data_IF_029049796693
#
_entry.id   IF_029049796693
#
_cell.length_a   1.000
_cell.length_b   1.000
_cell.length_c   1.000
_cell.angle_alpha   90.00
_cell.angle_beta   90.00
_cell.angle_gamma   90.00
#
_symmetry.space_group_name_H-M   'P 1'
#
loop_
_entity.id
_entity.type
_entity.pdbx_description
1 polymer ?
#
# COMPACT_ATOMS: atom_id res chain seq x y z
N UNK A 1 24.42 -17.46 -12.84
CA UNK A 1 22.85 -17.26 -12.40
C UNK A 1 22.73 -16.05 -12.26
N UNK A 2 21.76 -15.12 -12.66
CA UNK A 2 21.57 -13.63 -12.31
C UNK A 2 21.04 -13.65 -10.59
N UNK A 3 22.08 -13.33 -9.57
CA UNK A 3 21.36 -13.15 -8.21
C UNK A 3 19.96 -12.97 -8.31
N UNK A 4 19.52 -13.35 -7.33
CA UNK A 4 17.50 -13.13 -6.69
C UNK A 4 17.08 -11.65 -7.20
N UNK A 5 17.88 -10.90 -6.40
CA UNK A 5 17.76 -8.92 -6.76
C UNK A 5 17.83 -9.24 -8.69
N UNK A 6 18.17 -9.59 -9.18
CA UNK A 6 18.57 -9.39 -10.94
C UNK A 6 17.14 -10.35 -11.27
N UNK A 7 15.98 -11.04 -10.53
CA UNK A 7 15.50 -12.31 -11.67
C UNK A 7 14.38 -11.47 -11.92
N UNK A 8 14.15 -12.23 -13.43
CA UNK A 8 12.63 -10.96 -14.20
C UNK A 8 11.62 -10.81 -13.83
N UNK A 9 11.29 -11.80 -12.86
CA UNK A 9 9.87 -11.52 -11.80
C UNK A 9 9.94 -10.57 -11.24
N UNK A 10 10.69 -9.89 -10.39
CA UNK A 10 10.40 -8.83 -9.50
C UNK A 10 9.91 -7.10 -10.05
N UNK A 11 10.17 -6.87 -11.44
CA UNK A 11 9.48 -5.77 -11.68
C UNK A 11 7.86 -6.04 -11.88
N UNK A 12 7.14 -7.43 -12.53
CA UNK A 12 6.19 -7.60 -12.51
C UNK A 12 5.16 -7.88 -11.13
N UNK A 13 6.16 -8.03 -10.24
CA UNK A 13 5.52 -8.44 -8.46
C UNK A 13 5.48 -6.81 -8.31
N UNK A 14 6.83 -6.19 -8.42
CA UNK A 14 6.26 -4.73 -8.47
C UNK A 14 5.59 -3.73 -8.62
N UNK A 15 5.03 -4.33 -10.02
CA UNK A 15 3.64 -3.56 -10.38
C UNK A 15 2.77 -3.93 -10.17
N UNK A 16 2.79 -5.19 -9.47
CA UNK A 16 1.11 -5.75 -9.19
C UNK A 16 0.77 -4.60 -7.72
N UNK A 17 1.68 -4.99 -6.90
CA UNK A 17 1.72 -3.90 -5.60
C UNK A 17 1.28 -2.57 -6.32
N UNK A 18 2.28 -2.11 -7.11
CA UNK A 18 1.84 -0.76 -7.37
C UNK A 18 0.55 -0.78 -8.08
N UNK A 19 -0.01 -1.38 -8.54
CA UNK A 19 -2.03 -1.39 -9.08
C UNK A 19 -3.05 -1.76 -7.80
N UNK A 20 -2.09 -2.57 -6.97
CA UNK A 20 -3.16 -2.08 -5.43
C UNK A 20 -3.11 -1.12 -4.80
N UNK A 21 -2.29 0.04 -4.93
CA UNK A 21 -2.01 1.11 -4.49
C UNK A 21 -2.63 2.06 -5.15
N UNK A 22 -2.44 1.66 -6.83
CA UNK A 22 -3.80 2.41 -7.68
C UNK A 22 -4.89 2.30 -7.41
N UNK A 23 -5.07 1.10 -7.28
CA UNK A 23 -6.70 0.39 -7.19
C UNK A 23 -7.44 0.51 -5.75
N UNK A 24 -7.05 0.49 -4.52
CA UNK A 24 -7.12 1.53 -3.54
C UNK A 24 -7.20 2.72 -3.02
N UNK A 25 -6.21 3.95 -4.18
CA UNK A 25 -6.28 5.46 -4.36
C UNK A 25 -7.35 5.90 -5.00
N UNK A 26 -7.66 5.30 -6.09
CA UNK A 26 -8.53 5.54 -7.04
C UNK A 26 -10.43 5.30 -6.24
N UNK A 27 -10.11 4.11 -5.52
CA UNK A 27 -11.78 4.04 -4.96
C UNK A 27 -11.47 4.71 -3.45
N UNK A 28 -10.92 5.27 -2.82
CA UNK A 28 -10.94 5.97 -1.93
C UNK A 28 -11.18 7.92 -2.30
N UNK A 29 -10.57 7.95 -3.42
CA UNK A 29 -10.98 9.18 -4.30
C UNK A 29 -12.63 9.15 -4.23
N UNK A 30 -12.96 8.35 -5.83
CA UNK A 30 -14.07 8.03 -6.40
C UNK A 30 -15.36 8.09 -5.59
N UNK A 31 -15.13 6.93 -4.25
CA UNK A 31 -16.35 6.47 -3.79
C UNK A 31 -15.54 6.33 -2.03
N UNK A 32 -15.24 7.48 -1.30
CA UNK A 32 -14.58 7.37 -0.24
C UNK A 32 -15.45 6.86 0.90
N UNK A 33 -16.54 6.43 1.03
CA UNK A 33 -17.33 6.19 1.94
C UNK A 33 -16.79 4.24 1.69
N UNK A 34 -16.96 3.36 1.10
CA UNK A 34 -16.75 2.34 0.41
C UNK A 34 -14.69 2.26 0.32
N UNK A 35 -14.03 3.09 0.20
CA UNK A 35 -12.83 3.31 1.03
C UNK A 35 -12.73 2.98 2.13
N UNK A 36 -13.45 4.05 3.24
CA UNK A 36 -13.64 3.79 4.72
C UNK A 36 -13.81 2.18 5.22
N UNK A 37 -15.06 2.11 4.91
CA UNK A 37 -15.59 0.59 4.73
C UNK A 37 -14.21 -0.47 4.44
N UNK A 38 -13.30 -0.60 3.69
CA UNK A 38 -12.26 -1.51 3.61
C UNK A 38 -11.68 -1.56 4.03
N UNK A 39 -11.42 -0.74 5.55
CA UNK A 39 -10.35 -0.44 6.56
C UNK A 39 -10.77 -2.36 7.50
N UNK A 40 -12.33 -1.76 7.57
CA UNK A 40 -12.76 -2.58 8.42
C UNK A 40 -12.95 -2.44 10.06
N UNK A 41 -13.28 -1.28 10.00
CA UNK A 41 -13.25 -0.43 11.23
C UNK A 41 -14.50 -1.24 11.92
N UNK A 42 -14.77 -1.23 13.38
CA UNK A 42 -15.94 -1.95 13.90
C UNK A 42 -16.84 -0.33 13.70
N UNK A 43 -16.63 0.69 13.70
CA UNK A 43 -17.67 1.64 13.65
C UNK A 43 -17.76 2.24 12.26
N UNK A 44 -18.69 3.08 11.85
CA UNK A 44 -18.47 4.22 11.10
C UNK A 44 -18.98 5.41 11.47
N UNK A 45 -19.15 6.45 10.60
CA UNK A 45 -19.93 7.77 11.05
C UNK A 45 -21.25 7.77 10.86
N UNK A 46 -22.12 7.88 11.95
CA UNK A 46 -23.53 7.81 11.78
C UNK A 46 -24.19 9.41 11.27
N UNK A 47 -23.65 10.72 11.91
CA UNK A 47 -24.32 11.28 11.11
C UNK A 47 -23.82 11.66 9.97
N UNK A 48 -24.20 13.13 9.27
CA UNK A 48 -23.96 13.77 8.35
C UNK A 48 -22.38 14.69 8.28
N UNK A 49 -21.90 15.53 9.45
CA UNK A 49 -21.14 15.92 9.77
C UNK A 49 -19.94 15.31 9.61
N UNK A 50 -19.60 14.01 10.31
CA UNK A 50 -18.81 13.08 10.47
C UNK A 50 -18.38 12.45 9.23
N UNK A 51 -19.07 12.21 8.43
CA UNK A 51 -19.41 11.86 7.42
C UNK A 51 -18.36 12.86 6.20
N UNK A 52 -18.65 14.13 6.36
CA UNK A 52 -18.50 15.14 5.35
C UNK A 52 -16.87 14.94 5.74
N UNK A 53 -16.50 15.14 7.34
CA UNK A 53 -15.20 15.05 7.48
C UNK A 53 -14.06 14.12 7.15
N UNK A 54 -15.01 12.67 6.70
CA UNK A 54 -14.41 11.77 6.68
C UNK A 54 -13.92 11.14 5.43
N UNK A 55 -15.03 11.69 4.64
CA UNK A 55 -14.67 11.49 2.99
C UNK A 55 -13.91 12.32 2.37
N UNK A 56 -13.56 13.71 3.01
CA UNK A 56 -12.39 14.57 2.60
C UNK A 56 -10.98 13.80 3.15
N UNK A 57 -10.82 12.70 4.40
CA UNK A 57 -9.78 13.04 4.59
C UNK A 57 -9.42 11.57 3.84
N UNK A 58 -10.13 10.72 3.51
CA UNK A 58 -10.27 9.74 2.65
C UNK A 58 -9.86 10.00 0.97
N UNK A 59 -10.35 11.03 0.54
CA UNK A 59 -9.76 11.53 -0.90
C UNK A 59 -8.79 11.54 -0.55
N UNK A 60 -7.77 12.55 0.86
CA UNK A 60 -6.66 13.15 0.52
C UNK A 60 -5.72 11.89 0.93
N UNK A 61 -6.10 10.77 1.84
CA UNK A 61 -5.49 9.10 1.57
C UNK A 61 -5.67 8.97 -0.21
N UNK A 62 -6.48 8.68 -0.49
CA UNK A 62 -6.70 8.55 -2.04
C UNK A 62 -5.52 8.63 -2.40
N UNK A 63 -5.46 10.38 -2.85
CA UNK A 63 -4.20 10.62 -3.54
C UNK A 63 -2.86 10.37 -3.04
N UNK A 64 -2.47 10.22 -1.93
CA UNK A 64 -1.47 9.12 -1.45
C UNK A 64 -1.19 8.24 -1.69
N UNK A 65 -1.84 7.17 -2.00
CA UNK A 65 -2.44 6.10 -2.49
C UNK A 65 -1.68 5.59 -4.03
N UNK A 66 -2.01 6.79 -4.75
CA UNK A 66 -1.95 6.97 -5.83
C UNK A 66 -0.89 7.46 -6.57
N UNK A 67 0.04 8.36 -5.66
CA UNK A 67 1.10 8.90 -5.58
C UNK A 67 2.17 7.93 -5.12
N UNK A 68 1.80 7.09 -4.46
CA UNK A 68 3.07 5.73 -3.69
C UNK A 68 2.53 4.99 -5.10
N UNK A 69 1.45 4.65 -6.03
CA UNK A 69 1.37 3.87 -6.70
C UNK A 69 1.92 3.97 -7.80
N UNK A 70 2.44 5.27 -8.39
CA UNK A 70 3.23 6.49 -9.57
C UNK A 70 4.46 6.27 -9.23
N UNK A 71 4.74 6.32 -8.14
CA UNK A 71 6.52 6.31 -7.40
C UNK A 71 6.70 4.73 -7.38
N UNK A 72 5.89 3.63 -7.22
CA UNK A 72 6.38 2.31 -7.48
C UNK A 72 6.45 2.12 -8.42
N UNK A 73 5.43 2.32 -9.59
CA UNK A 73 5.45 2.10 -11.02
C UNK A 73 6.75 2.88 -11.64
N UNK A 74 7.27 3.84 -11.29
CA UNK A 74 7.77 4.90 -12.26
C UNK A 74 9.39 4.57 -11.70
N UNK A 75 10.19 4.12 -10.29
CA UNK A 75 10.88 3.82 -10.24
C UNK A 75 11.17 2.02 -10.39
N UNK A 76 10.13 1.26 -10.80
CA UNK A 76 10.02 -0.05 -11.42
C UNK A 76 10.44 -0.49 -12.47
N UNK A 77 10.07 0.84 -13.28
CA UNK A 77 10.28 0.65 -14.95
C UNK A 77 11.67 1.60 -15.57
N UNK A 78 11.28 2.43 -14.91
CA UNK A 78 12.56 3.71 -15.59
C UNK A 78 13.64 3.92 -14.42
N UNK A 79 13.45 3.69 -13.04
CA UNK A 79 14.59 3.60 -12.58
C UNK A 79 15.23 2.61 -11.93
N UNK A 80 16.20 2.69 -10.63
CA UNK A 80 17.16 1.40 -10.22
C UNK A 80 16.18 0.35 -9.27
N UNK A 81 16.79 -0.88 -9.28
CA UNK A 81 15.94 -2.03 -8.25
C UNK A 81 16.64 -1.64 -7.19
N UNK A 82 17.46 -0.55 -6.72
CA UNK A 82 17.55 -0.40 -5.10
C UNK A 82 16.41 0.72 -5.11
N UNK A 83 16.12 1.79 -5.70
CA UNK A 83 15.35 2.35 -5.67
C UNK A 83 13.26 1.93 -5.63
N UNK A 84 12.75 0.95 -6.41
CA UNK A 84 12.17 0.03 -6.24
C UNK A 84 12.51 -0.55 -4.66
N UNK A 85 13.27 -1.25 -4.45
CA UNK A 85 12.93 -1.90 -3.13
C UNK A 85 12.87 -0.83 -2.46
N UNK A 86 13.82 0.10 -1.96
CA UNK A 86 13.88 1.24 -1.26
C UNK A 86 12.00 1.79 -1.11
N UNK A 87 11.40 1.83 -2.29
CA UNK A 87 9.76 2.78 -2.19
C UNK A 87 9.00 1.08 -1.80
N UNK A 88 9.29 -0.14 -2.59
CA UNK A 88 8.26 -1.26 -1.29
C UNK A 88 8.96 -1.49 -0.18
N UNK A 89 9.90 -1.51 0.40
CA UNK A 89 10.26 -1.39 1.96
C UNK A 89 9.43 -0.25 2.99
N UNK A 90 9.32 1.62 2.26
CA UNK A 90 8.49 2.11 2.79
C UNK A 90 6.90 1.98 2.89
N UNK A 91 6.66 1.49 1.75
CA UNK A 91 5.27 0.87 1.46
C UNK A 91 4.69 -0.07 2.48
N UNK A 92 5.83 -0.99 2.86
CA UNK A 92 5.73 -2.20 3.80
C UNK A 92 5.37 -1.64 5.41
N UNK A 93 6.54 -0.71 5.50
CA UNK A 93 6.17 -0.05 6.85
C UNK A 93 4.81 0.89 6.37
N UNK A 94 4.20 1.36 5.70
CA UNK A 94 3.23 1.92 6.02
C UNK A 94 2.00 0.86 6.24
N UNK A 95 1.92 -0.11 5.48
CA UNK A 95 1.09 -1.56 5.43
C UNK A 95 1.19 -2.05 7.23
N UNK A 96 2.33 -1.74 7.44
CA UNK A 96 2.50 -2.74 8.78
C UNK A 96 1.93 -1.72 9.82
N UNK A 97 1.47 -0.11 9.64
CA UNK A 97 1.20 1.12 10.29
C UNK A 97 -0.15 1.07 10.34
N UNK A 98 -0.72 0.89 8.99
CA UNK A 98 -2.76 0.63 8.68
C UNK A 98 -2.33 -0.71 9.44
N UNK A 99 -1.87 -2.00 9.45
CA UNK A 99 -2.45 -2.92 10.04
C UNK A 99 -2.43 -2.69 11.58
N UNK A 100 -1.56 -2.13 12.20
CA UNK A 100 -1.55 -1.73 13.55
C UNK A 100 -2.73 -1.19 14.27
N UNK A 101 -3.19 0.16 13.34
CA UNK A 101 -4.08 1.02 13.55
C UNK A 101 -5.28 0.54 13.72
N UNK A 102 -5.94 -0.68 12.33
CA UNK A 102 -6.88 -1.55 12.23
C UNK A 102 -7.15 -2.99 13.53
N UNK A 103 -6.20 -3.26 13.35
CA UNK A 103 -6.10 -4.29 14.86
C UNK A 103 -5.98 -3.59 16.34
N UNK A 104 -5.58 -2.57 16.20
CA UNK A 104 -5.79 -2.10 17.36
C UNK A 104 -7.53 -1.28 17.76
N UNK A 105 -7.73 -0.64 16.71
CA UNK A 105 -9.40 -0.15 16.94
C UNK A 105 -10.75 -1.21 16.72
N UNK A 106 -10.40 -2.94 15.52
CA UNK A 106 -11.57 -3.69 15.35
C UNK A 106 -11.08 -4.83 15.96
N UNK A 107 -10.02 -5.20 16.07
CA UNK A 107 -9.37 -6.31 16.97
C UNK A 107 -9.30 -7.57 15.80
N UNK A 108 -9.48 -6.68 14.62
CA UNK A 108 -9.62 -8.63 13.86
C UNK A 108 -8.78 -7.32 12.54
N UNK A 109 -9.30 -8.45 10.92
CA UNK A 109 -8.84 -7.57 9.90
C UNK A 109 -7.50 -6.96 9.80
N UNK A 110 -6.52 -7.53 10.60
CA UNK A 110 -5.49 -6.63 10.13
C UNK A 110 -4.39 -7.25 9.53
N UNK A 111 -4.80 -8.33 9.32
CA UNK A 111 -4.05 -9.54 8.26
C UNK A 111 -3.79 -8.57 6.65
N UNK A 112 -5.31 -8.08 6.79
CA UNK A 112 -5.72 -7.77 5.72
C UNK A 112 -4.74 -6.46 4.87
N UNK A 113 -3.85 -5.81 5.99
CA UNK A 113 -3.25 -4.75 5.27
C UNK A 113 -1.82 -5.29 5.80
N UNK A 114 -0.93 -5.86 6.93
CA UNK A 114 0.40 -6.26 6.73
C UNK A 114 0.93 -7.43 6.00
N UNK A 115 -0.61 -7.89 6.04
CA UNK A 115 0.20 -9.59 5.18
C UNK A 115 0.61 -9.27 4.01
N UNK A 116 0.36 -8.79 2.55
CA UNK A 116 0.54 -8.56 1.64
C UNK A 116 1.92 -7.40 1.89
N UNK A 117 1.56 -6.49 3.10
CA UNK A 117 2.95 -5.66 3.25
C UNK A 117 4.45 -6.66 3.66
N UNK A 118 4.16 -7.71 4.53
CA UNK A 118 5.45 -8.36 4.37
C UNK A 118 6.02 -9.24 3.48
N UNK A 119 5.27 -9.19 2.73
CA UNK A 119 5.77 -9.97 1.06
C UNK A 119 6.28 -8.59 0.13
N UNK A 120 5.77 -7.43 0.64
CA UNK A 120 6.57 -6.05 -0.02
C UNK A 120 7.59 -5.98 0.28
N UNK A 121 7.95 -6.03 1.61
CA UNK A 121 9.04 -5.91 2.07
C UNK A 121 9.76 -6.78 2.38
N UNK A 122 10.03 -8.31 1.87
CA UNK A 122 11.27 -9.35 1.43
C UNK A 122 11.07 -8.84 -0.04
N UNK A 123 10.28 -8.55 -1.07
CA UNK A 123 10.50 -7.87 -2.08
C UNK A 123 11.84 -6.54 -2.35
N UNK A 124 11.34 -6.05 -1.41
CA UNK A 124 12.10 -4.53 -1.65
C UNK A 124 13.74 -5.28 -0.67
N UNK A 125 13.60 -5.82 0.26
CA UNK A 125 14.91 -6.53 1.17
C UNK A 125 16.17 -7.40 -0.65
N UNK A 126 15.00 -7.88 -1.28
CA UNK A 126 15.72 -8.83 -2.50
C UNK A 126 15.96 -7.72 -3.46
N UNK A 127 15.55 -6.61 -3.81
CA UNK A 127 15.47 -5.59 -4.71
C UNK A 127 16.65 -4.77 -4.19
N UNK A 128 17.16 -4.77 -3.45
CA UNK A 128 17.93 -3.49 -2.96
C UNK A 128 19.10 -4.45 -2.64
N UNK A 129 18.90 -5.96 -2.39
CA UNK A 129 20.17 -6.83 -2.97
C UNK A 129 20.88 -7.56 -1.36
N UNK A 130 19.70 -6.78 -0.36
CA UNK A 130 20.67 -6.89 1.56
C UNK A 130 19.60 -8.76 1.40
N UNK A 131 18.78 -9.36 0.21
CA UNK A 131 18.50 -10.74 0.59
C UNK A 131 19.35 -11.98 -0.72
N UNK A 132 20.34 -11.16 -1.69
CA UNK A 132 20.77 -11.85 -2.49
C UNK A 132 20.70 -11.30 -3.67
#
# INVERSE_FOLDING_TARGET
>A
MPGLSAHPALPYISTFFGTIFLGFGITYILYPRTGYELYGFSTSPTNAADWAIMERVMILYGAKDVFMAIALLSSTWYGSRKSTGLVLLAASATAGVDGYVVGSEAGTNHWNHWGYGSVMGVVGLVLTGLLG
#
